data_IF_381182741082
#
_entry.id   IF_381182741082
#
_cell.length_a   1.000
_cell.length_b   1.000
_cell.length_c   1.000
_cell.angle_alpha   90.00
_cell.angle_beta   90.00
_cell.angle_gamma   90.00
#
_symmetry.space_group_name_H-M   'P 1'
#
loop_
_entity.id
_entity.type
_entity.pdbx_description
1 polymer ?
#
# COMPACT_ATOMS: atom_id res chain seq x y z
N UNK A 1 53.48 -52.88 38.70
CA UNK A 1 55.38 -53.25 38.11
C UNK A 1 54.60 -53.52 36.49
N UNK A 2 55.24 -53.24 35.45
CA UNK A 2 55.31 -53.38 34.12
C UNK A 2 53.75 -54.07 33.10
N UNK A 3 53.27 -53.44 32.55
CA UNK A 3 53.65 -52.81 31.04
C UNK A 3 53.26 -54.82 29.98
N UNK A 4 53.00 -54.61 29.31
CA UNK A 4 52.78 -53.97 27.89
C UNK A 4 52.19 -54.34 27.04
N UNK A 5 52.03 -53.37 25.80
CA UNK A 5 52.19 -53.43 24.53
C UNK A 5 50.39 -54.34 23.89
N UNK A 6 49.89 -53.15 23.19
CA UNK A 6 49.52 -52.45 22.08
C UNK A 6 49.13 -53.83 20.94
N UNK A 7 47.53 -53.14 20.61
CA UNK A 7 47.26 -53.07 18.98
C UNK A 7 48.00 -54.20 17.44
N UNK A 8 46.86 -54.52 16.97
CA UNK A 8 46.13 -54.01 16.18
C UNK A 8 45.91 -55.15 15.01
N UNK A 9 44.19 -54.53 14.62
CA UNK A 9 43.28 -55.28 12.93
C UNK A 9 42.47 -56.31 13.11
N UNK A 10 41.23 -56.30 12.52
CA UNK A 10 40.85 -55.89 11.14
C UNK A 10 39.58 -55.28 11.41
N UNK A 11 39.21 -54.85 10.11
CA UNK A 11 37.46 -54.47 9.93
C UNK A 11 36.62 -55.18 9.58
N UNK A 12 35.59 -54.42 9.98
CA UNK A 12 33.83 -55.15 9.64
C UNK A 12 32.98 -54.40 10.34
N UNK A 13 32.75 -53.62 8.86
CA UNK A 13 31.77 -52.10 8.54
C UNK A 13 30.32 -53.44 8.88
N UNK A 14 28.95 -52.48 9.66
CA UNK A 14 28.08 -52.42 9.17
C UNK A 14 27.36 -51.84 10.12
N UNK A 15 26.92 -50.81 10.18
CA UNK A 15 26.09 -49.71 10.65
C UNK A 15 24.74 -50.23 10.77
N UNK A 16 23.78 -50.30 11.41
CA UNK A 16 22.55 -50.15 11.32
C UNK A 16 21.64 -50.15 12.60
N UNK A 17 21.66 -48.59 13.24
CA UNK A 17 20.47 -47.83 13.92
C UNK A 17 20.40 -46.81 12.90
N UNK A 18 19.15 -46.88 12.54
CA UNK A 18 18.21 -45.24 11.95
C UNK A 18 17.45 -44.75 13.74
N UNK A 19 18.31 -43.91 14.13
CA UNK A 19 17.61 -43.00 15.32
C UNK A 19 16.62 -42.11 14.05
N UNK A 20 15.17 -42.16 14.39
CA UNK A 20 14.48 -40.86 13.62
C UNK A 20 14.43 -39.48 14.59
N UNK A 21 15.18 -38.82 13.90
CA UNK A 21 15.22 -37.73 14.73
C UNK A 21 13.22 -36.80 14.35
N UNK A 22 12.91 -37.00 15.36
CA UNK A 22 11.67 -36.38 15.40
C UNK A 22 11.79 -34.80 15.00
N UNK A 23 12.16 -34.29 13.76
CA UNK A 23 11.98 -32.81 13.35
C UNK A 23 10.59 -32.42 13.39
N UNK A 24 10.60 -31.34 14.87
CA UNK A 24 9.36 -30.85 15.12
C UNK A 24 9.49 -29.46 14.03
N UNK A 25 8.91 -29.59 12.87
CA UNK A 25 8.95 -28.64 12.17
C UNK A 25 7.91 -27.39 12.26
N UNK A 26 8.84 -26.28 13.19
CA UNK A 26 8.29 -24.70 13.02
C UNK A 26 8.28 -24.21 11.98
N UNK A 27 6.45 -23.89 11.71
CA UNK A 27 6.24 -23.30 10.41
C UNK A 27 6.03 -22.04 10.96
N UNK A 28 7.21 -21.15 10.59
CA UNK A 28 7.27 -19.95 10.68
C UNK A 28 6.61 -19.22 9.63
N UNK A 29 5.62 -18.68 10.48
CA UNK A 29 4.44 -18.05 9.59
C UNK A 29 5.21 -16.69 9.18
N UNK A 30 5.64 -16.05 8.12
CA UNK A 30 6.17 -15.08 8.21
C UNK A 30 5.37 -13.72 7.74
N UNK A 31 4.85 -12.91 8.88
CA UNK A 31 4.13 -12.09 8.84
C UNK A 31 5.59 -11.15 7.79
N UNK A 32 4.57 -10.53 6.58
CA UNK A 32 5.25 -9.75 5.93
C UNK A 32 5.69 -8.40 6.57
N UNK A 33 6.81 -7.83 6.80
CA UNK A 33 6.79 -6.60 8.05
C UNK A 33 5.21 -5.62 7.46
N UNK A 34 5.06 -4.79 8.44
CA UNK A 34 4.33 -3.66 7.90
C UNK A 34 4.74 -2.91 7.56
N UNK A 35 6.05 -2.68 7.75
CA UNK A 35 6.76 -1.47 6.58
C UNK A 35 6.94 -1.93 4.88
N UNK A 36 6.77 -2.97 4.53
CA UNK A 36 6.88 -3.32 3.11
C UNK A 36 5.22 -2.53 2.53
N UNK A 37 4.34 -2.84 3.60
CA UNK A 37 2.85 -2.35 3.10
C UNK A 37 2.44 -1.07 2.87
N UNK A 38 3.20 -0.41 3.98
CA UNK A 38 3.23 1.27 3.50
C UNK A 38 4.03 1.45 2.38
N UNK A 39 5.05 0.52 2.58
CA UNK A 39 6.03 1.02 1.23
C UNK A 39 4.98 0.63 -0.15
N UNK A 40 4.28 0.12 -0.41
CA UNK A 40 3.87 0.01 -2.18
C UNK A 40 2.18 0.66 -1.37
N UNK A 41 1.65 1.48 -0.64
CA UNK A 41 0.41 1.93 -0.63
C UNK A 41 1.37 2.95 -1.55
N UNK A 42 -0.11 3.19 -2.77
CA UNK A 42 0.24 4.22 -4.03
C UNK A 42 -1.43 5.39 -3.63
N UNK A 43 -2.27 4.49 -3.16
CA UNK A 43 -4.05 5.62 -3.43
C UNK A 43 -4.89 5.94 -1.53
N UNK A 44 -5.13 6.58 -1.31
CA UNK A 44 -6.01 6.71 -0.29
C UNK A 44 -6.73 7.75 -0.49
N UNK A 45 -8.07 7.81 0.29
CA UNK A 45 -8.71 8.73 0.03
C UNK A 45 -8.83 9.59 1.66
N UNK A 46 -8.95 11.00 1.31
CA UNK A 46 -8.69 11.57 2.81
C UNK A 46 -9.63 11.71 4.13
N UNK A 47 -9.13 10.77 4.69
CA UNK A 47 -9.91 11.05 6.24
C UNK A 47 -10.76 11.93 6.62
N UNK A 48 -9.95 13.39 6.51
CA UNK A 48 -10.57 14.27 6.80
C UNK A 48 -10.62 15.58 5.42
N UNK A 49 -11.33 16.47 5.07
CA UNK A 49 -10.53 17.50 4.29
C UNK A 49 -10.28 18.62 5.17
N UNK A 50 -9.81 19.71 3.87
CA UNK A 50 -9.30 20.84 4.78
C UNK A 50 -9.73 21.56 5.72
N UNK A 51 -11.55 21.00 5.91
CA UNK A 51 -12.02 22.60 6.64
C UNK A 51 -12.87 23.73 6.30
N UNK A 52 -12.34 24.10 4.70
CA UNK A 52 -12.95 24.80 3.92
C UNK A 52 -13.80 24.58 2.47
N UNK A 53 -14.30 23.47 2.93
CA UNK A 53 -15.38 22.92 1.41
C UNK A 53 -14.46 22.54 0.70
N UNK A 54 -14.95 22.67 -0.56
CA UNK A 54 -13.63 22.97 -2.06
C UNK A 54 -12.16 23.99 -2.11
N UNK A 55 -12.55 25.17 -0.84
CA UNK A 55 -11.52 25.59 -1.17
C UNK A 55 -9.90 24.95 -0.59
N UNK A 56 -9.59 24.56 -1.74
CA UNK A 56 -7.93 23.77 -1.12
C UNK A 56 -6.49 24.40 -1.81
N UNK A 57 -7.04 25.43 -1.69
CA UNK A 57 -5.67 26.45 -2.29
C UNK A 57 -4.77 26.32 -3.15
N UNK A 58 -5.79 25.85 -4.22
CA UNK A 58 -5.54 25.61 -5.81
C UNK A 58 -4.56 23.36 -5.53
N UNK A 59 -4.31 23.17 -6.45
CA UNK A 59 -3.84 22.08 -7.13
C UNK A 59 -2.53 21.50 -6.07
N UNK A 60 -1.80 22.99 -5.41
CA UNK A 60 -0.30 22.54 -4.70
C UNK A 60 -1.11 22.55 -3.21
N UNK A 61 -2.26 23.68 -2.64
CA UNK A 61 -2.70 23.46 -1.21
C UNK A 61 -3.70 21.93 -1.19
N UNK A 62 -4.20 21.56 -2.34
CA UNK A 62 -4.52 19.58 -2.25
C UNK A 62 -4.11 19.09 -1.80
N UNK A 63 -2.67 18.82 -2.79
CA UNK A 63 -1.59 18.58 -2.49
C UNK A 63 -1.14 17.98 -1.51
N UNK A 64 -0.70 19.56 -0.72
CA UNK A 64 0.05 19.72 0.10
C UNK A 64 -0.70 18.56 1.70
N UNK A 65 -2.30 18.73 1.57
CA UNK A 65 -2.86 18.07 2.01
C UNK A 65 -2.68 16.57 2.10
N UNK A 66 -2.82 16.32 0.97
CA UNK A 66 -2.55 15.10 0.67
C UNK A 66 -0.62 14.20 1.44
N UNK A 67 0.26 14.98 0.78
CA UNK A 67 1.00 14.73 1.59
C UNK A 67 1.37 14.95 2.86
N UNK A 68 0.71 15.94 3.78
CA UNK A 68 0.33 15.72 5.32
C UNK A 68 -0.01 14.37 5.68
N UNK A 69 -1.20 14.39 5.45
CA UNK A 69 -1.73 13.00 5.93
C UNK A 69 -0.95 12.03 5.41
N UNK A 70 -0.77 11.21 4.37
CA UNK A 70 0.42 10.41 4.00
C UNK A 70 1.79 10.35 4.88
N UNK A 71 2.41 11.26 5.16
CA UNK A 71 3.10 11.92 6.23
C UNK A 71 3.05 11.22 7.60
N UNK A 72 2.16 11.61 8.04
CA UNK A 72 0.87 11.31 9.42
C UNK A 72 0.87 9.66 9.61
N UNK A 73 0.25 9.46 8.42
CA UNK A 73 0.28 8.01 7.90
C UNK A 73 1.76 6.87 7.82
N UNK A 74 2.67 7.44 7.61
CA UNK A 74 4.26 6.36 7.57
C UNK A 74 4.42 6.08 6.48
N UNK A 75 4.26 6.65 5.31
CA UNK A 75 3.69 6.52 3.97
C UNK A 75 4.65 7.42 3.25
N UNK A 76 4.91 8.55 3.65
CA UNK A 76 5.12 10.31 2.71
C UNK A 76 6.39 9.92 2.37
N UNK A 77 7.70 10.25 2.68
CA UNK A 77 8.74 9.89 2.00
C UNK A 77 9.10 8.57 1.55
N UNK A 78 9.72 8.60 0.22
CA UNK A 78 9.77 9.16 -0.80
C UNK A 78 9.15 9.49 -1.84
N UNK A 79 8.00 9.03 -0.99
CA UNK A 79 6.55 9.30 -2.37
C UNK A 79 6.53 10.79 -3.00
N UNK A 80 6.02 11.35 -3.83
CA UNK A 80 5.34 12.67 -3.74
C UNK A 80 3.49 12.33 -3.83
N UNK A 81 2.64 12.65 -2.76
CA UNK A 81 1.22 12.75 -2.98
C UNK A 81 0.81 13.82 -3.84
N UNK A 82 -0.12 13.20 -4.73
CA UNK A 82 -0.77 14.24 -5.32
C UNK A 82 -2.44 14.31 -5.23
N UNK A 83 -3.27 15.40 -5.15
CA UNK A 83 -4.55 15.11 -5.20
C UNK A 83 -4.82 15.14 -6.61
N UNK A 84 -5.95 13.88 -6.62
CA UNK A 84 -6.36 13.66 -7.95
C UNK A 84 -7.76 15.09 -8.45
N UNK A 85 -6.99 15.86 -8.69
CA UNK A 85 -8.04 16.60 -9.14
C UNK A 85 -7.35 17.86 -10.51
N UNK A 86 -8.25 17.98 -11.04
CA UNK A 86 -8.19 18.57 -12.36
C UNK A 86 -8.85 20.29 -12.32
N UNK A 87 -7.87 20.82 -12.67
CA UNK A 87 -8.38 22.35 -13.09
C UNK A 87 -8.28 22.87 -14.12
N UNK A 88 -9.43 23.81 -14.32
CA UNK A 88 -9.77 24.61 -15.55
C UNK A 88 -8.74 25.61 -15.95
N UNK A 89 -8.73 26.03 -17.18
CA UNK A 89 -7.73 27.18 -17.13
C UNK A 89 -7.91 28.65 -16.73
N UNK A 90 -7.12 29.43 -16.34
CA UNK A 90 -7.51 30.30 -15.21
C UNK A 90 -6.10 30.83 -15.36
N UNK A 91 -6.65 32.81 -15.00
CA UNK A 91 -5.40 33.82 -14.62
C UNK A 91 -4.69 33.61 -15.70
N UNK A 92 -4.80 32.93 -17.00
CA UNK A 92 -3.43 33.04 -17.85
C UNK A 92 -2.28 31.59 -17.78
N UNK A 93 -3.06 30.74 -17.25
CA UNK A 93 -2.71 29.37 -16.79
C UNK A 93 -3.52 28.34 -17.41
N UNK A 94 -2.46 26.91 -18.10
CA UNK A 94 -3.25 26.08 -18.79
C UNK A 94 -4.41 25.33 -17.95
N UNK A 95 -5.33 24.65 -18.21
CA UNK A 95 -5.74 23.77 -17.81
C UNK A 95 -4.87 22.38 -17.25
N UNK A 96 -5.00 22.02 -16.21
CA UNK A 96 -4.10 20.22 -15.69
C UNK A 96 -5.12 19.41 -15.76
N UNK A 97 -5.08 17.99 -16.14
CA UNK A 97 -5.65 17.09 -16.18
C UNK A 97 -5.17 16.00 -14.78
N UNK A 98 -5.88 15.48 -13.69
CA UNK A 98 -5.25 15.05 -12.60
C UNK A 98 -4.44 13.53 -13.20
N UNK A 99 -5.37 12.88 -14.42
CA UNK A 99 -4.70 11.59 -14.90
C UNK A 99 -2.93 12.18 -15.39
N UNK A 100 -2.98 13.34 -15.93
CA UNK A 100 -1.39 13.84 -16.31
C UNK A 100 -0.44 13.74 -15.26
N UNK A 101 -0.70 14.16 -13.98
CA UNK A 101 -0.32 14.54 -12.68
C UNK A 101 0.49 13.13 -11.55
N UNK A 102 -0.45 12.50 -11.91
CA UNK A 102 -0.15 11.11 -11.00
C UNK A 102 0.52 10.06 -11.65
N UNK A 103 1.33 9.14 -10.84
CA UNK A 103 2.28 8.32 -11.42
C UNK A 103 1.57 7.13 -12.63
N UNK A 104 2.05 6.32 -13.10
CA UNK A 104 1.11 5.11 -13.70
C UNK A 104 0.70 4.21 -13.35
N UNK A 105 0.57 3.95 -12.03
CA UNK A 105 0.51 2.35 -11.14
C UNK A 105 1.41 1.39 -11.04
N UNK A 106 1.22 0.18 -10.94
CA UNK A 106 -0.30 0.04 -9.20
C UNK A 106 -0.29 0.85 -8.49
N UNK A 107 -1.68 1.35 -8.13
CA UNK A 107 -1.99 1.88 -7.42
C UNK A 107 -2.60 0.63 -6.05
N UNK A 108 -1.84 0.97 -4.75
CA UNK A 108 -2.57 0.16 -3.74
C UNK A 108 -3.06 0.68 -2.74
N UNK A 109 -4.52 0.24 -1.91
CA UNK A 109 -4.38 1.17 -0.75
C UNK A 109 -3.69 0.64 0.11
N UNK A 110 -3.88 0.95 1.28
CA UNK A 110 -2.58 0.82 2.89
C UNK A 110 -3.26 -0.68 3.42
N UNK A 111 -4.16 -1.46 3.08
CA UNK A 111 -4.31 -2.93 3.24
C UNK A 111 -3.21 -3.50 1.94
N UNK A 112 -2.97 -2.82 1.14
CA UNK A 112 -2.47 -3.64 0.11
C UNK A 112 -3.03 -4.22 -1.25
N UNK A 113 -4.41 -3.85 -0.98
CA UNK A 113 -5.64 -4.33 -1.97
C UNK A 113 -4.99 -3.47 -3.10
N UNK A 114 -5.18 -4.00 -4.30
CA UNK A 114 -5.05 -3.11 -5.78
C UNK A 114 -6.21 -2.35 -6.09
N UNK A 115 -6.19 -1.21 -6.16
CA UNK A 115 -7.10 -0.23 -7.00
C UNK A 115 -7.07 -0.02 -7.80
N UNK A 116 -6.03 0.23 -9.02
CA UNK A 116 -6.01 0.20 -10.42
C UNK A 116 -4.52 -0.07 -10.75
N UNK A 117 -4.37 -1.17 -11.88
CA UNK A 117 -3.29 -1.52 -11.82
C UNK A 117 -2.66 -0.44 -13.11
N UNK A 118 -3.21 0.48 -13.67
CA UNK A 118 -2.64 1.20 -14.45
C UNK A 118 -3.59 2.46 -14.96
N UNK A 119 -3.29 3.53 -15.23
CA UNK A 119 -3.94 5.12 -15.57
C UNK A 119 -5.60 4.69 -16.58
N UNK A 120 -5.29 3.87 -17.34
CA UNK A 120 -6.82 3.32 -18.14
C UNK A 120 -7.79 2.52 -17.52
N UNK A 121 -7.14 1.52 -16.41
CA UNK A 121 -7.70 1.06 -15.52
C UNK A 121 -8.42 1.96 -14.67
N UNK A 122 -7.75 2.75 -14.10
CA UNK A 122 -8.67 3.31 -13.07
C UNK A 122 -9.56 4.24 -13.72
N UNK A 123 -10.01 4.50 -15.00
CA UNK A 123 -10.95 5.29 -15.28
C UNK A 123 -11.96 3.97 -16.31
N UNK A 124 -11.49 2.91 -15.91
CA UNK A 124 -12.21 1.86 -16.43
C UNK A 124 -13.76 1.25 -15.70
N UNK A 125 -14.26 0.76 -16.01
CA UNK A 125 -15.47 0.26 -15.12
C UNK A 125 -14.83 -0.91 -14.50
N UNK A 126 -13.63 -1.64 -14.71
CA UNK A 126 -13.00 -2.96 -14.09
C UNK A 126 -12.07 -2.34 -12.31
N UNK A 127 -12.03 -1.15 -12.12
CA UNK A 127 -11.35 -0.31 -10.86
C UNK A 127 -11.72 -1.28 -9.94
N UNK A 128 -11.41 -0.91 -9.24
CA UNK A 128 -11.48 -1.37 -7.75
C UNK A 128 -11.55 -0.18 -6.70
N UNK A 129 -12.50 0.94 -7.30
CA UNK A 129 -12.98 1.75 -6.07
C UNK A 129 -14.21 1.45 -5.84
N UNK A 130 -14.03 0.99 -4.63
CA UNK A 130 -15.14 0.63 -4.17
C UNK A 130 -15.59 1.08 -2.81
N UNK A 131 -16.27 0.88 -1.74
CA UNK A 131 -16.90 1.39 -0.11
C UNK A 131 -15.48 0.73 0.57
N UNK A 132 -15.15 -0.29 0.10
CA UNK A 132 -14.75 -1.53 1.06
C UNK A 132 -12.88 -1.59 0.52
N UNK A 133 -12.60 -1.00 -0.23
CA UNK A 133 -10.67 -0.79 -1.05
C UNK A 133 -10.98 0.69 -1.19
N UNK A 134 -11.83 1.55 -1.06
CA UNK A 134 -11.02 3.45 -1.18
C UNK A 134 -11.11 3.77 0.42
N UNK A 135 -9.94 3.09 0.93
CA UNK A 135 -9.84 3.40 2.41
C UNK A 135 -8.99 4.72 2.67
N UNK A 136 -8.96 5.12 4.08
CA UNK A 136 -8.37 6.38 4.18
C UNK A 136 -7.30 6.33 4.08
N UNK A 137 -6.31 7.44 4.32
CA UNK A 137 -5.05 7.02 4.81
C UNK A 137 -4.48 6.38 5.88
N UNK A 138 -5.30 6.01 7.09
CA UNK A 138 -4.91 4.93 8.51
C UNK A 138 -5.85 3.71 8.13
N UNK A 139 -6.36 3.61 6.46
CA UNK A 139 -7.33 2.35 6.22
C UNK A 139 -8.40 1.91 6.64
N UNK A 140 -9.14 3.23 7.40
CA UNK A 140 -10.43 3.21 7.43
C UNK A 140 -11.20 3.32 6.48
N UNK A 141 -12.99 2.77 6.29
CA UNK A 141 -13.64 3.08 5.13
C UNK A 141 -14.10 4.27 5.58
N UNK A 142 -14.29 5.05 4.58
CA UNK A 142 -14.92 6.24 4.64
C UNK A 142 -16.29 6.16 4.73
N UNK A 143 -16.86 6.67 5.48
CA UNK A 143 -18.75 7.04 5.54
C UNK A 143 -19.04 6.99 4.28
N UNK A 144 -20.29 6.24 3.38
CA UNK A 144 -21.15 6.88 2.55
C UNK A 144 -22.20 6.20 2.45
N UNK A 145 -23.31 6.26 1.51
CA UNK A 145 -24.57 6.31 1.87
C UNK A 145 -25.04 5.46 2.77
N UNK A 146 -26.01 5.86 3.83
CA UNK A 146 -26.52 5.05 4.84
C UNK A 146 -25.38 5.20 6.20
N UNK A 147 -24.50 6.30 6.23
CA UNK A 147 -23.88 6.36 7.40
C UNK A 147 -23.70 7.63 7.54
N UNK A 148 -23.72 7.98 8.78
CA UNK A 148 -23.91 9.42 9.56
C UNK A 148 -22.47 9.91 9.90
N UNK A 149 -21.77 11.08 9.61
CA UNK A 149 -22.63 11.86 8.46
C UNK A 149 -22.14 11.13 7.04
N UNK A 150 -23.24 11.44 6.52
CA UNK A 150 -22.79 10.92 4.97
C UNK A 150 -21.91 11.88 4.08
N UNK A 151 -20.81 11.34 3.76
CA UNK A 151 -19.41 11.39 2.81
C UNK A 151 -19.57 10.76 0.93
N UNK A 152 -20.73 10.58 0.60
CA UNK A 152 -20.37 10.37 -0.60
C UNK A 152 -19.71 10.58 -1.91
N UNK A 153 -19.43 12.05 -2.57
CA UNK A 153 -18.94 12.63 -3.02
C UNK A 153 -17.09 12.88 -3.02
N UNK A 154 -16.87 12.98 -3.63
CA UNK A 154 -15.25 13.39 -4.10
C UNK A 154 -14.60 14.30 -5.08
N UNK A 155 -14.37 15.26 -4.69
CA UNK A 155 -14.25 16.58 -5.37
C UNK A 155 -12.85 15.99 -6.62
N UNK A 156 -12.98 15.70 -7.65
CA UNK A 156 -11.93 15.43 -8.85
C UNK A 156 -12.20 16.56 -9.79
N UNK A 157 -12.74 17.18 -9.93
CA UNK A 157 -12.97 18.35 -10.96
C UNK A 157 -12.95 17.75 -12.38
N UNK A 158 -12.61 16.40 -12.77
CA UNK A 158 -12.50 15.40 -14.00
C UNK A 158 -13.98 14.78 -14.26
N UNK A 159 -13.71 14.79 -16.13
CA UNK A 159 -14.55 14.03 -16.62
C UNK A 159 -14.29 12.59 -16.45
N UNK A 160 -15.06 11.59 -17.14
CA UNK A 160 -14.89 9.95 -16.69
C UNK A 160 -13.85 9.63 -17.08
N UNK A 161 -12.67 10.35 -17.77
CA UNK A 161 -11.56 9.92 -18.58
C UNK A 161 -10.37 10.50 -18.02
N UNK A 162 -10.49 11.33 -16.84
CA UNK A 162 -9.48 11.76 -15.71
C UNK A 162 -9.31 13.39 -16.30
#
# INVERSE_FOLDING_TARGET
MSADHNNHREDGMKVAQIAVPACLAFVVMAAAPASAQTAETGFFVTSNGIGNGGNLGGLAGADNHCQTLAQAAGFGAPKTWRAYLSTQAADGNPAVNARDRIGKGPWKNVKGVVVAKDVADLHSADNNLTKQTALSEKGEVINGAGDTPNRHDVLTGSQADG
#
